data_IF_302158083040
#
_entry.id   IF_302158083040
#
_cell.length_a   1.000
_cell.length_b   1.000
_cell.length_c   1.000
_cell.angle_alpha   90.00
_cell.angle_beta   90.00
_cell.angle_gamma   90.00
#
_symmetry.space_group_name_H-M   'P 1'
#
loop_
_entity.id
_entity.type
_entity.pdbx_description
1 polymer ?
#
# COMPACT_ATOMS: atom_id res chain seq x y z
N UNK A 1 -24.08 -35.32 12.62
CA UNK A 1 -24.83 -34.46 12.14
C UNK A 1 -24.45 -33.40 13.00
N UNK A 2 -23.91 -32.99 14.38
CA UNK A 2 -23.47 -31.92 14.89
C UNK A 2 -22.54 -31.17 14.19
N UNK A 3 -21.81 -31.82 13.54
CA UNK A 3 -20.27 -31.02 12.86
C UNK A 3 -21.05 -30.64 11.38
N UNK A 4 -21.89 -30.80 10.97
CA UNK A 4 -22.72 -30.09 9.68
C UNK A 4 -22.82 -29.04 9.42
N UNK A 5 -23.72 -29.03 11.04
CA UNK A 5 -24.43 -27.29 11.29
C UNK A 5 -23.87 -26.57 11.68
N UNK A 6 -22.11 -26.91 12.26
CA UNK A 6 -21.68 -25.50 12.40
C UNK A 6 -20.85 -24.93 11.37
N UNK A 7 -20.31 -26.05 10.18
CA UNK A 7 -19.91 -25.60 9.04
C UNK A 7 -21.08 -24.78 8.21
N UNK A 8 -22.02 -24.70 8.31
CA UNK A 8 -23.13 -23.61 7.40
C UNK A 8 -23.56 -22.55 8.16
N UNK A 9 -22.71 -22.29 9.40
CA UNK A 9 -23.15 -21.00 9.89
C UNK A 9 -22.00 -19.96 10.38
N UNK A 10 -21.19 -20.45 9.62
CA UNK A 10 -19.65 -19.37 9.37
C UNK A 10 -19.82 -18.93 7.85
N UNK A 11 -20.60 -18.79 7.47
CA UNK A 11 -20.19 -17.23 6.35
C UNK A 11 -19.70 -15.98 7.08
N UNK A 12 -18.70 -15.68 7.70
CA UNK A 12 -18.12 -15.26 8.11
C UNK A 12 -17.86 -14.28 7.27
N UNK A 13 -18.92 -13.54 7.68
CA UNK A 13 -18.75 -11.89 7.09
C UNK A 13 -16.80 -11.56 6.63
N UNK A 14 -16.11 -11.53 6.05
CA UNK A 14 -14.81 -11.03 6.24
C UNK A 14 -14.77 -10.01 5.96
N UNK A 15 -14.44 -9.32 6.65
CA UNK A 15 -14.70 -7.36 6.75
C UNK A 15 -13.54 -7.07 5.89
N UNK A 16 -14.07 -6.98 4.50
CA UNK A 16 -12.90 -5.99 3.32
C UNK A 16 -12.62 -5.07 3.62
N UNK A 17 -11.34 -4.23 3.96
CA UNK A 17 -10.65 -3.32 4.03
C UNK A 17 -11.58 -2.27 3.20
N UNK A 18 -11.88 -2.59 2.05
CA UNK A 18 -12.85 -1.96 0.77
C UNK A 18 -13.93 -1.36 1.10
N UNK A 19 -13.53 -0.96 2.26
CA UNK A 19 -15.42 0.00 3.16
C UNK A 19 -15.47 1.40 2.04
N UNK A 20 -16.77 1.68 2.43
CA UNK A 20 -17.34 2.83 1.69
C UNK A 20 -16.48 4.14 1.86
N UNK A 21 -15.97 4.28 3.08
CA UNK A 21 -15.11 5.50 3.49
C UNK A 21 -13.90 5.35 2.78
N UNK A 22 -13.21 4.35 2.64
CA UNK A 22 -12.09 3.92 1.58
C UNK A 22 -12.24 4.01 0.01
N UNK A 23 -13.46 3.67 -0.40
CA UNK A 23 -13.39 3.39 -2.04
C UNK A 23 -13.99 5.39 -2.05
N UNK A 24 -14.44 5.95 -0.92
CA UNK A 24 -14.64 7.52 -1.10
C UNK A 24 -13.07 7.85 -1.37
N UNK A 25 -12.11 8.17 -0.19
CA UNK A 25 -11.04 8.11 -0.70
C UNK A 25 -10.10 8.20 -1.78
N UNK A 26 -10.28 7.00 -2.16
CA UNK A 26 -9.25 6.27 -3.58
C UNK A 26 -10.11 7.03 -4.59
N UNK A 27 -11.70 7.11 -4.50
CA UNK A 27 -11.96 8.15 -5.99
C UNK A 27 -11.70 9.73 -5.23
N UNK A 28 -10.93 10.35 -4.40
CA UNK A 28 -10.51 11.70 -4.24
C UNK A 28 -9.10 10.91 -4.84
N UNK A 29 -8.41 10.40 -4.47
CA UNK A 29 -6.74 10.29 -5.06
C UNK A 29 -6.75 10.14 -6.87
N UNK A 30 -7.71 9.52 -7.30
CA UNK A 30 -8.22 9.48 -8.95
C UNK A 30 -8.80 10.35 -9.68
N UNK A 31 -9.17 11.31 -8.58
CA UNK A 31 -10.10 12.65 -9.48
C UNK A 31 -9.12 13.61 -9.22
N UNK A 32 -7.74 13.98 -8.34
CA UNK A 32 -7.24 15.09 -8.64
C UNK A 32 -6.11 14.70 -9.58
N UNK A 33 -5.93 15.12 -10.58
CA UNK A 33 -5.31 15.06 -11.56
C UNK A 33 -3.80 16.37 -11.70
N UNK A 34 -3.86 17.48 -10.91
CA UNK A 34 -3.02 18.05 -10.64
C UNK A 34 -2.27 17.75 -9.32
N UNK A 35 -0.51 17.76 -9.82
CA UNK A 35 -0.03 17.30 -8.88
C UNK A 35 0.20 18.69 -7.39
N UNK A 36 0.20 19.69 -7.74
CA UNK A 36 0.10 20.68 -6.69
C UNK A 36 -1.44 20.78 -5.71
N UNK A 37 -2.62 20.39 -6.23
CA UNK A 37 -3.22 20.03 -5.82
C UNK A 37 -3.62 18.33 -4.93
N UNK A 38 -2.79 17.58 -5.14
CA UNK A 38 -2.95 16.36 -5.02
C UNK A 38 -1.37 16.74 -3.38
N UNK A 39 -0.84 17.34 -3.69
CA UNK A 39 -0.02 17.40 -2.48
C UNK A 39 -0.41 18.46 -0.86
N UNK A 40 -1.49 19.63 -1.51
CA UNK A 40 -2.47 20.40 -0.47
C UNK A 40 -3.21 19.40 -0.32
N UNK A 41 -3.54 18.52 -0.82
CA UNK A 41 -4.85 17.63 -0.39
C UNK A 41 -4.22 15.99 0.51
N UNK A 42 -2.95 15.75 0.31
CA UNK A 42 -2.45 15.22 1.13
C UNK A 42 -1.68 15.77 2.21
N UNK A 43 -1.25 16.87 2.53
CA UNK A 43 -1.11 17.35 3.57
C UNK A 43 -1.68 17.94 4.64
N UNK A 44 -3.32 17.90 4.29
CA UNK A 44 -4.53 18.23 4.74
C UNK A 44 -5.01 16.86 5.47
N UNK A 45 -4.56 15.85 5.37
CA UNK A 45 -5.15 14.01 5.49
C UNK A 45 -4.02 13.77 6.24
N UNK A 46 -2.79 13.65 6.38
CA UNK A 46 -1.99 13.08 6.84
C UNK A 46 -0.78 14.01 7.67
N UNK A 47 -0.03 13.29 8.77
CA UNK A 47 1.05 13.89 9.27
C UNK A 47 2.42 13.73 8.16
N UNK A 48 2.98 14.61 8.57
CA UNK A 48 4.46 15.08 8.03
C UNK A 48 5.17 13.15 7.98
N UNK A 49 5.26 12.57 9.39
CA UNK A 49 5.59 11.48 9.79
C UNK A 49 4.89 10.30 8.16
N UNK A 50 3.88 10.41 8.33
CA UNK A 50 2.69 9.70 7.20
C UNK A 50 3.26 9.54 5.66
N UNK A 51 3.39 10.87 5.10
CA UNK A 51 3.65 11.28 3.90
C UNK A 51 5.02 10.75 3.90
N UNK A 52 6.15 10.48 4.68
CA UNK A 52 7.36 10.38 4.72
C UNK A 52 7.38 8.49 4.51
N UNK A 53 6.76 8.05 5.65
CA UNK A 53 6.32 6.98 5.60
C UNK A 53 5.73 6.26 4.14
N UNK A 54 4.80 6.91 3.53
CA UNK A 54 4.13 6.25 2.47
C UNK A 54 5.16 6.59 1.23
N UNK A 55 5.87 7.92 1.32
CA UNK A 55 7.15 7.82 -0.13
C UNK A 55 8.04 7.00 0.04
N UNK A 56 8.46 6.74 0.99
CA UNK A 56 9.83 5.69 1.30
C UNK A 56 9.31 4.57 1.11
N UNK A 57 8.02 4.00 1.21
CA UNK A 57 7.25 2.51 0.73
C UNK A 57 7.53 2.55 -0.88
N UNK A 58 7.00 3.62 -1.86
CA UNK A 58 7.13 3.55 -2.88
C UNK A 58 8.37 4.24 -3.32
N UNK A 59 9.36 4.40 -2.87
CA UNK A 59 10.63 4.41 -3.18
C UNK A 59 11.45 3.51 -2.96
N UNK A 60 11.28 2.07 -2.23
CA UNK A 60 11.58 1.30 -1.84
C UNK A 60 11.68 0.15 -2.52
N UNK A 61 9.52 0.55 -3.06
CA UNK A 61 9.25 -0.74 -3.94
C UNK A 61 10.02 -0.36 -5.76
N UNK A 62 10.05 0.80 -5.94
CA UNK A 62 10.70 1.28 -7.42
C UNK A 62 12.06 0.91 -7.23
N UNK A 63 13.33 1.09 -6.22
CA UNK A 63 14.71 0.44 -5.68
C UNK A 63 14.46 -1.37 -5.84
N UNK A 64 13.54 -1.95 -5.58
CA UNK A 64 13.32 -3.66 -5.47
C UNK A 64 13.04 -3.77 -7.25
N UNK A 65 12.27 -2.72 -7.64
CA UNK A 65 11.70 -3.02 -9.46
C UNK A 65 13.23 -2.73 -10.64
N UNK A 66 13.88 -1.84 -9.74
CA UNK A 66 15.79 -1.86 -10.74
C UNK A 66 16.45 -2.42 -10.02
N UNK A 67 16.06 -3.88 -9.30
CA UNK A 67 16.98 -5.04 -8.58
C UNK A 67 18.02 -4.68 -8.02
N UNK A 68 17.96 -3.53 -7.11
CA UNK A 68 18.72 -3.27 -5.81
C UNK A 68 18.74 -4.16 -4.51
N UNK A 69 19.52 -4.83 -4.10
CA UNK A 69 19.29 -5.48 -3.06
C UNK A 69 18.49 -5.03 -1.42
N UNK A 70 18.08 -5.91 -1.11
CA UNK A 70 17.37 -5.22 0.38
C UNK A 70 18.28 -4.37 1.19
N UNK A 71 19.20 -4.87 1.24
CA UNK A 71 20.57 -3.85 2.24
C UNK A 71 20.65 -3.10 1.52
N UNK A 72 20.53 -2.59 0.33
CA UNK A 72 20.84 -1.48 -0.35
C UNK A 72 20.12 -0.36 -0.33
N UNK A 73 18.18 -0.98 -0.78
CA UNK A 73 17.30 -0.47 0.07
C UNK A 73 17.22 -0.15 1.16
N UNK A 74 17.68 -0.85 2.37
CA UNK A 74 17.63 -0.24 3.22
C UNK A 74 18.81 0.80 4.03
N UNK A 75 19.47 0.89 3.13
CA UNK A 75 20.40 1.92 3.19
C UNK A 75 19.77 3.33 2.31
N UNK A 76 19.15 2.91 1.01
CA UNK A 76 19.21 4.67 0.32
C UNK A 76 17.69 5.09 1.38
N UNK A 77 16.95 4.17 2.14
CA UNK A 77 15.41 4.56 2.11
C UNK A 77 15.84 5.46 3.85
N UNK A 78 16.53 4.48 4.53
CA UNK A 78 16.68 5.17 5.98
C UNK A 78 15.56 4.02 6.71
N UNK A 79 15.47 3.02 5.94
CA UNK A 79 14.27 1.53 6.80
C UNK A 79 15.32 0.57 7.25
N UNK A 80 14.49 -0.05 7.90
CA UNK A 80 14.87 -1.36 8.36
C UNK A 80 15.09 -2.50 6.93
N UNK A 81 15.87 -3.33 7.20
CA UNK A 81 15.70 -4.32 6.29
C UNK A 81 14.42 -5.44 6.42
N UNK A 82 13.76 -5.72 7.61
CA UNK A 82 12.61 -6.46 7.83
C UNK A 82 11.54 -5.31 6.94
N UNK A 83 11.50 -4.07 7.29
CA UNK A 83 10.60 -3.20 6.65
C UNK A 83 10.84 -3.39 5.19
N UNK A 84 11.87 -3.62 4.37
CA UNK A 84 11.60 -3.51 2.70
C UNK A 84 11.54 -5.24 2.53
N UNK A 85 11.68 -6.06 3.52
CA UNK A 85 11.26 -7.74 2.50
C UNK A 85 9.51 -7.68 3.09
N UNK A 86 8.91 -6.76 3.99
CA UNK A 86 7.64 -6.57 3.99
C UNK A 86 6.99 -5.80 2.57
N UNK A 87 7.76 -4.65 2.39
CA UNK A 87 7.75 -4.45 1.33
C UNK A 87 7.74 -5.26 -0.54
N UNK A 88 8.76 -5.68 -0.56
CA UNK A 88 8.61 -6.95 -1.54
C UNK A 88 7.72 -7.84 -0.93
N UNK A 89 7.39 -8.62 0.07
CA UNK A 89 6.26 -9.23 -0.27
C UNK A 89 4.89 -8.58 -1.10
N UNK A 90 4.70 -7.52 -0.17
CA UNK A 90 3.54 -6.97 -0.67
C UNK A 90 4.00 -6.64 -2.10
N UNK A 91 4.65 -6.07 -2.69
CA UNK A 91 4.81 -5.77 -4.15
C UNK A 91 4.52 -7.49 -4.96
N UNK A 92 5.00 -8.58 -4.71
CA UNK A 92 5.14 -9.36 -5.56
C UNK A 92 3.76 -10.36 -5.19
N UNK A 93 3.48 -10.38 -4.09
CA UNK A 93 2.34 -11.00 -3.78
C UNK A 93 0.74 -10.54 -3.14
N UNK A 94 0.81 -9.32 -3.57
CA UNK A 94 -0.43 -8.00 -2.92
C UNK A 94 -1.35 -8.13 -4.04
N UNK A 95 -1.96 -6.84 -4.29
CA UNK A 95 -3.47 -6.65 -5.75
C UNK A 95 -2.32 -5.88 -6.34
N UNK A 96 -1.10 -5.99 -6.51
CA UNK A 96 -0.50 -5.76 -7.84
C UNK A 96 -0.58 -4.14 -7.92
N UNK A 97 -1.26 -3.06 -6.59
CA UNK A 97 -0.70 -2.10 -6.79
C UNK A 97 0.27 -1.53 -6.78
N UNK A 98 1.07 -1.68 -6.66
CA UNK A 98 2.64 -1.31 -6.71
C UNK A 98 3.50 -1.34 -8.11
N UNK A 99 3.48 -2.45 -9.18
CA UNK A 99 3.00 -2.75 -10.10
C UNK A 99 2.08 -1.97 -11.38
N UNK A 100 0.97 -1.33 -10.70
CA UNK A 100 0.52 -0.31 -11.81
C UNK A 100 1.02 0.99 -11.46
N UNK A 101 1.35 1.01 -10.00
CA UNK A 101 1.57 2.34 -10.12
C UNK A 101 3.04 2.73 -10.81
N UNK A 102 3.99 2.30 -10.51
CA UNK A 102 5.84 1.94 -11.05
C UNK A 102 5.37 1.93 -12.96
N UNK A 103 4.19 1.59 -13.26
CA UNK A 103 4.24 1.67 -14.78
C UNK A 103 3.67 3.02 -15.09
N UNK A 104 3.10 4.20 -13.71
CA UNK A 104 2.80 4.94 -14.59
C UNK A 104 3.74 6.49 -14.40
N UNK A 105 4.69 6.17 -13.56
CA UNK A 105 5.89 7.25 -12.80
C UNK A 105 6.74 6.75 -13.94
#
# INVERSE_FOLDING_TARGET
MIYLYYYNNTHKFMPTWKTKKIKTLAKAFTKIKDEHDMLKFLRDICTIEELHEMANRLYAAQLLDEGFSYRDVAKKTGMSTTTVTRISHWKNHGEDGYTIALKKI
#
